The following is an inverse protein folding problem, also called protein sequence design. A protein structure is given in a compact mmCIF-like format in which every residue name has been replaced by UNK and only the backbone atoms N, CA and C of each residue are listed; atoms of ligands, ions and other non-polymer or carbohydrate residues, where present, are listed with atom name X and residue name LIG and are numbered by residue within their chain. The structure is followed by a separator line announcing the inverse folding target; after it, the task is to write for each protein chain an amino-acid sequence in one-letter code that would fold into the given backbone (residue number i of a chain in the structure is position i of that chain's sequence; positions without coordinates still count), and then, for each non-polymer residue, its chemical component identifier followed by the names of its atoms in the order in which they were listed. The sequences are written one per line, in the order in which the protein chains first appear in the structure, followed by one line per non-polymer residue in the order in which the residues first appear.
data_IF_302180400691
#
_entry.id   IF_302180400691
#
_cell.length_a   1.000
_cell.length_b   1.000
_cell.length_c   1.000
_cell.angle_alpha   90.00
_cell.angle_beta   90.00
_cell.angle_gamma   90.00
#
_symmetry.space_group_name_H-M   'P 1'
#
loop_
_entity.id
_entity.type
_entity.pdbx_description
1 polymer ?
#
# COMPACT_ATOMS: atom_id res chain seq x y z
N UNK A 1 -18.32 -1.34 -8.15
CA UNK A 1 -18.23 -0.73 -9.65
C UNK A 1 -17.61 -1.71 -10.64
N UNK A 2 -17.50 -2.14 -11.67
CA UNK A 2 -17.35 -2.32 -13.03
C UNK A 2 -15.96 -1.66 -13.18
N UNK A 3 -15.16 -2.88 -13.53
CA UNK A 3 -14.48 -3.98 -13.30
C UNK A 3 -14.30 -4.21 -11.66
N UNK A 4 -15.05 -5.54 -11.18
CA UNK A 4 -14.86 -6.35 -10.02
C UNK A 4 -13.18 -6.52 -9.76
N UNK A 5 -12.70 -6.75 -8.55
CA UNK A 5 -11.66 -7.77 -8.56
C UNK A 5 -11.78 -8.96 -9.21
N UNK A 6 -12.53 -9.68 -9.21
CA UNK A 6 -12.46 -10.62 -9.77
C UNK A 6 -12.25 -11.25 -11.22
N UNK A 7 -12.97 -9.84 -11.61
CA UNK A 7 -12.89 -10.04 -13.26
C UNK A 7 -10.97 -9.23 -13.54
N UNK A 8 -10.83 -8.23 -12.65
CA UNK A 8 -9.70 -7.90 -13.14
C UNK A 8 -8.66 -9.65 -13.37
N UNK A 9 -8.34 -10.27 -11.69
CA UNK A 9 -7.96 -11.31 -12.05
C UNK A 9 -8.26 -11.96 -12.79
N UNK A 10 -9.63 -12.80 -13.25
CA UNK A 10 -9.41 -13.52 -14.25
C UNK A 10 -9.10 -12.57 -15.83
N UNK A 11 -8.99 -11.57 -15.86
CA UNK A 11 -8.07 -10.91 -16.96
C UNK A 11 -6.65 -11.07 -17.46
N UNK A 12 -5.80 -10.97 -16.08
CA UNK A 12 -4.57 -11.34 -15.68
C UNK A 12 -4.45 -12.60 -16.02
N UNK A 13 -5.03 -13.71 -15.80
CA UNK A 13 -4.80 -14.87 -15.69
C UNK A 13 -4.90 -15.77 -17.27
N UNK A 14 -6.26 -15.04 -17.78
CA UNK A 14 -6.53 -14.81 -19.67
C UNK A 14 -5.24 -14.83 -20.00
N UNK A 15 -3.99 -13.51 -19.41
CA UNK A 15 -3.02 -12.81 -20.34
C UNK A 15 -1.93 -14.10 -20.09
N UNK A 16 -2.30 -15.36 -19.29
CA UNK A 16 -1.13 -15.98 -18.89
C UNK A 16 -0.02 -15.92 -18.03
N UNK A 17 -1.08 -14.65 -17.26
CA UNK A 17 0.26 -14.25 -15.67
C UNK A 17 -0.05 -15.30 -14.68
N UNK A 18 1.32 -15.64 -14.50
CA UNK A 18 1.67 -16.69 -13.02
C UNK A 18 1.68 -16.25 -11.47
N UNK A 19 1.91 -14.38 -11.39
CA UNK A 19 1.47 -13.77 -10.59
C UNK A 19 1.09 -12.99 -10.71
N UNK A 20 0.08 -12.53 -9.51
CA UNK A 20 -0.60 -11.36 -9.76
C UNK A 20 -0.06 -10.34 -8.17
N UNK A 21 0.19 -9.26 -8.14
CA UNK A 21 0.21 -7.96 -7.09
C UNK A 21 -0.94 -6.79 -6.97
N UNK A 22 -1.82 -7.32 -6.29
CA UNK A 22 -3.12 -6.25 -5.91
C UNK A 22 -2.39 -5.25 -5.18
N UNK A 23 -2.79 -4.47 -5.98
CA UNK A 23 -1.97 -2.72 -5.02
C UNK A 23 -3.12 -1.96 -4.75
N UNK A 24 -3.22 -1.55 -3.49
CA UNK A 24 -4.88 -1.12 -3.48
C UNK A 24 -4.29 0.94 -3.62
N UNK A 25 -5.04 1.03 -4.40
CA UNK A 25 -4.67 3.06 -4.80
C UNK A 25 -4.99 3.84 -3.47
N UNK A 26 -4.95 3.66 -2.28
CA UNK A 26 -5.83 4.04 -1.16
C UNK A 26 -4.73 4.95 -0.91
N UNK A 27 -4.79 6.00 -0.24
CA UNK A 27 -3.99 7.30 0.41
C UNK A 27 -4.35 7.24 1.89
N UNK A 28 -5.49 7.00 2.63
CA UNK A 28 -5.46 6.76 4.08
C UNK A 28 -6.37 4.99 4.33
N UNK A 29 -5.94 4.57 5.49
CA UNK A 29 -5.95 3.19 5.59
C UNK A 29 -7.55 3.21 6.60
N UNK A 30 -8.92 3.26 5.39
CA UNK A 30 -10.35 2.97 5.88
C UNK A 30 -10.06 1.26 6.63
N UNK A 31 -10.98 0.99 7.06
CA UNK A 31 -11.72 -0.04 7.40
C UNK A 31 -11.50 -1.40 5.68
N UNK A 32 -12.20 -0.80 4.99
CA UNK A 32 -11.94 -0.89 3.58
C UNK A 32 -10.47 -1.56 3.10
N UNK A 33 -9.58 -0.87 3.26
CA UNK A 33 -8.01 -1.28 2.51
C UNK A 33 -7.42 -2.30 3.38
N UNK A 34 -7.67 -2.57 4.35
CA UNK A 34 -6.96 -3.12 5.01
C UNK A 34 -7.46 -4.44 5.35
N UNK A 35 -9.30 -4.57 5.25
CA UNK A 35 -9.37 -6.09 5.44
C UNK A 35 -10.73 -6.37 4.13
N UNK A 36 -11.18 -5.54 3.86
CA UNK A 36 -12.22 -5.93 3.12
C UNK A 36 -11.65 -5.94 1.32
N UNK A 37 -10.34 -5.19 0.68
CA UNK A 37 -9.59 -5.95 -0.16
C UNK A 37 -8.76 -7.06 -0.50
N UNK A 38 -8.27 -7.13 0.67
CA UNK A 38 -7.52 -8.62 0.88
C UNK A 38 -8.53 -9.76 0.82
N UNK A 39 -9.62 -9.69 1.52
CA UNK A 39 -10.65 -10.35 1.68
C UNK A 39 -11.05 -11.37 0.28
N UNK A 40 -11.50 -10.03 -0.50
CA UNK A 40 -12.20 -10.20 -1.58
C UNK A 40 -11.23 -10.82 -2.84
N UNK A 41 -9.90 -9.83 -2.97
CA UNK A 41 -8.47 -11.13 -3.87
C UNK A 41 -8.68 -12.48 -3.46
N UNK A 42 -8.13 -12.70 -1.88
CA UNK A 42 -8.25 -14.18 -1.62
C UNK A 42 -9.49 -14.97 -1.83
N UNK A 43 -10.62 -14.44 -1.84
CA UNK A 43 -11.91 -15.45 -2.51
C UNK A 43 -11.96 -15.32 -4.00
N UNK A 44 -11.73 -14.65 -4.51
CA UNK A 44 -11.17 -14.63 -6.26
C UNK A 44 -10.11 -15.54 -6.54
N UNK A 45 -9.19 -14.99 -5.87
CA UNK A 45 -7.75 -16.05 -5.90
C UNK A 45 -8.31 -17.74 -6.22
N UNK A 46 -9.26 -18.13 -5.49
CA UNK A 46 -9.40 -19.80 -5.07
C UNK A 46 -10.30 -19.89 -6.23
N UNK A 47 -9.92 -19.27 -7.33
CA UNK A 47 -10.29 -20.18 -8.60
C UNK A 47 -9.04 -20.42 -9.35
N UNK A 48 -7.87 -19.86 -9.01
CA UNK A 48 -6.45 -20.46 -9.91
C UNK A 48 -5.71 -20.42 -9.36
N UNK A 49 -5.50 -21.82 -8.35
CA UNK A 49 -4.77 -22.39 -7.26
C UNK A 49 -2.91 -22.78 -7.72
N UNK A 50 -3.19 -22.13 -8.93
CA UNK A 50 -1.67 -22.63 -10.08
C UNK A 50 -1.21 -20.81 -10.20
N UNK A 51 -1.93 -20.05 -9.82
CA UNK A 51 -1.28 -18.22 -9.78
C UNK A 51 -0.98 -17.65 -8.22
N UNK A 52 -0.06 -17.14 -8.04
CA UNK A 52 0.78 -16.50 -7.04
C UNK A 52 -0.28 -15.54 -6.89
N UNK A 53 -1.05 -15.38 -6.23
CA UNK A 53 -1.55 -13.78 -5.87
C UNK A 53 -1.44 -13.05 -4.25
N UNK A 54 -0.92 -11.92 -4.28
CA UNK A 54 -0.96 -11.03 -3.04
C UNK A 54 -1.58 -9.99 -3.21
N UNK A 55 -1.27 -9.19 -1.92
CA UNK A 55 -2.05 -8.03 -1.54
C UNK A 55 -0.46 -7.10 -1.04
N UNK A 56 -0.65 -6.14 -1.26
CA UNK A 56 0.86 -5.39 -0.60
C UNK A 56 -0.28 -4.24 0.35
N UNK A 57 0.47 -3.50 0.96
CA UNK A 57 0.05 -2.17 1.67
C UNK A 57 -0.45 -1.65 0.58
N UNK A 58 -1.67 -0.64 0.64
CA UNK A 58 -2.12 0.29 0.22
C UNK A 58 -1.27 1.65 0.38
N UNK A 59 -1.40 2.12 -0.61
CA UNK A 59 -0.50 3.22 -1.06
C UNK A 59 0.00 4.26 0.28
N UNK A 60 -1.13 4.75 1.31
CA UNK A 60 -0.76 5.24 2.35
C UNK A 60 -0.37 6.40 2.32
N UNK A 61 0.26 7.46 3.01
CA UNK A 61 1.58 8.06 3.19
C UNK A 61 2.78 8.05 2.81
N UNK A 62 3.38 8.83 1.76
CA UNK A 62 4.42 8.39 0.87
C UNK A 62 5.45 9.68 0.99
N UNK A 63 6.48 10.29 1.31
CA UNK A 63 6.92 11.48 0.87
C UNK A 63 6.84 12.16 -0.25
N UNK A 64 6.93 10.75 -1.72
CA UNK A 64 7.00 11.13 -2.81
C UNK A 64 5.67 11.91 -3.34
N UNK A 65 4.49 11.47 -2.50
CA UNK A 65 3.12 11.75 -2.91
C UNK A 65 3.30 13.66 -2.30
N UNK A 66 3.54 14.42 -0.87
CA UNK A 66 3.77 15.15 -0.51
C UNK A 66 4.48 15.90 -1.59
N UNK A 67 5.99 15.59 -2.18
CA UNK A 67 6.83 15.86 -2.82
C UNK A 67 5.99 16.95 -4.23
N UNK A 68 5.26 15.59 -4.54
CA UNK A 68 4.56 15.95 -5.89
C UNK A 68 3.44 16.76 -5.76
N UNK A 69 2.52 17.03 -4.39
CA UNK A 69 1.66 17.69 -4.28
C UNK A 69 2.17 19.34 -4.43
N UNK A 70 3.49 19.52 -3.60
CA UNK A 70 4.28 20.63 -3.56
C UNK A 70 4.35 21.33 -4.71
N UNK A 71 4.98 20.39 -5.59
CA UNK A 71 5.73 21.21 -6.88
C UNK A 71 4.60 21.43 -7.84
N UNK A 72 3.48 20.36 -7.87
CA UNK A 72 1.88 21.28 -8.53
C UNK A 72 1.24 22.12 -7.76
N UNK A 73 1.64 22.45 -6.89
CA UNK A 73 1.32 23.97 -6.28
C UNK A 73 2.58 24.56 -6.16
N UNK A 74 3.21 24.85 -6.43
CA UNK A 74 4.39 25.70 -6.72
C UNK A 74 4.86 26.22 -4.93
N UNK A 75 4.35 25.36 -4.66
CA UNK A 75 4.74 25.55 -2.85
C UNK A 75 6.23 25.14 -2.46
N UNK A 76 6.77 26.14 -1.55
CA UNK A 76 8.38 25.49 -1.02
C UNK A 76 8.13 24.91 -0.13
N UNK A 77 9.12 23.80 0.41
CA UNK A 77 8.62 22.45 1.34
C UNK A 77 8.93 24.10 2.85
N UNK A 78 8.56 24.33 3.64
CA UNK A 78 8.60 25.36 5.03
C UNK A 78 9.55 24.59 5.48
N UNK A 79 9.55 23.13 6.08
CA UNK A 79 10.67 22.65 6.92
C UNK A 79 10.92 21.01 6.90
N UNK A 80 11.72 20.40 6.69
CA UNK A 80 12.02 19.21 5.84
C UNK A 80 11.59 18.08 7.49
N UNK A 81 10.99 17.63 7.56
CA UNK A 81 10.59 16.22 8.54
C UNK A 81 11.66 15.21 8.38
N UNK A 82 12.60 14.78 9.66
CA UNK A 82 13.67 14.00 9.11
C UNK A 82 13.23 12.77 9.76
N UNK A 83 13.79 11.59 10.36
CA UNK A 83 13.77 10.47 11.14
C UNK A 83 12.53 9.83 11.90
N UNK A 84 12.25 9.62 13.23
CA UNK A 84 11.49 9.10 13.72
C UNK A 84 10.04 10.02 13.74
N UNK A 85 10.45 11.34 13.65
CA UNK A 85 9.19 12.01 13.82
C UNK A 85 8.75 12.09 12.09
N UNK A 86 8.94 11.55 10.95
CA UNK A 86 8.00 11.06 9.92
C UNK A 86 7.50 9.90 9.94
N UNK A 87 8.32 9.37 10.57
CA UNK A 87 6.85 7.73 11.21
C UNK A 87 6.31 7.72 12.41
N UNK A 88 5.42 8.87 12.79
CA UNK A 88 4.63 8.84 13.32
C UNK A 88 3.19 8.72 12.90
N UNK A 89 2.03 8.61 13.76
CA UNK A 89 0.80 8.43 13.46
C UNK A 89 0.28 10.01 13.26
N UNK A 90 -0.60 10.24 12.71
CA UNK A 90 -1.30 11.40 12.26
C UNK A 90 -2.13 12.09 13.31
N UNK A 91 -2.27 11.07 14.30
CA UNK A 91 -3.28 10.88 15.04
C UNK A 91 -3.26 12.16 16.21
N UNK A 92 -4.09 12.90 16.74
CA UNK A 92 -3.79 14.55 17.40
C UNK A 92 -3.42 13.78 19.11
N UNK A 93 -3.54 12.90 19.12
CA UNK A 93 -3.03 12.13 20.47
C UNK A 93 -1.51 11.80 20.32
N UNK A 94 -0.87 11.92 19.02
CA UNK A 94 0.56 11.55 19.36
C UNK A 94 0.77 10.26 19.44
N UNK A 95 -0.12 9.32 19.79
CA UNK A 95 0.65 7.84 20.10
C UNK A 95 0.68 7.07 18.28
N UNK A 96 1.78 6.46 18.59
CA UNK A 96 2.59 5.70 18.12
C UNK A 96 1.55 4.12 17.40
N UNK A 97 0.50 4.21 18.43
CA UNK A 97 -0.30 2.62 17.99
C UNK A 97 -1.84 2.96 17.79
N UNK A 98 -2.21 3.83 17.65
CA UNK A 98 -3.62 3.81 17.28
C UNK A 98 -3.92 4.02 16.07
N UNK A 99 -3.28 4.15 15.10
CA UNK A 99 -3.46 3.69 13.65
C UNK A 99 -2.69 2.22 13.44
N UNK A 100 -1.41 1.53 13.77
CA UNK A 100 -0.79 0.88 13.50
C UNK A 100 0.10 1.20 12.54
N UNK A 101 0.94 0.45 11.39
CA UNK A 101 1.80 0.70 10.35
C UNK A 101 0.77 1.15 9.08
N UNK A 102 -0.79 1.49 9.47
CA UNK A 102 -1.69 2.29 8.20
C UNK A 102 -1.60 3.52 8.36
N UNK A 103 -0.78 4.43 9.25
CA UNK A 103 -0.55 6.46 8.91
C UNK A 103 0.76 6.45 9.51
N UNK A 104 1.46 5.36 9.29
CA UNK A 104 3.28 6.06 9.73
C UNK A 104 3.43 6.06 7.92
N UNK A 105 3.85 7.17 7.68
CA UNK A 105 4.67 7.50 6.16
C UNK A 105 6.10 6.52 6.26
N UNK A 106 5.60 6.39 4.93
CA UNK A 106 6.89 5.49 4.87
C UNK A 106 8.42 5.77 3.68
N UNK A 107 9.33 6.30 4.66
CA UNK A 107 10.38 7.52 4.13
C UNK A 107 11.08 6.22 3.05
N UNK A 108 11.30 7.33 1.69
CA UNK A 108 11.56 6.27 0.68
C UNK A 108 12.99 5.29 0.52
N UNK A 109 13.92 5.68 1.46
CA UNK A 109 14.64 4.79 2.55
C UNK A 109 14.20 3.57 2.98
N UNK A 110 12.82 3.36 3.68
CA UNK A 110 12.23 2.13 4.23
C UNK A 110 11.35 1.22 3.23
N UNK A 111 11.78 1.13 1.65
CA UNK A 111 11.45 0.75 0.36
C UNK A 111 12.56 -0.55 0.51
N UNK A 112 13.70 -0.12 0.77
CA UNK A 112 14.88 -1.43 0.89
C UNK A 112 14.75 -2.50 2.00
N UNK A 113 14.13 -2.39 3.20
CA UNK A 113 13.70 -3.56 4.20
C UNK A 113 12.73 -4.10 3.41
N UNK A 114 11.94 -3.81 2.70
CA UNK A 114 11.10 -4.60 2.08
C UNK A 114 11.55 -5.48 1.17
N UNK A 115 12.46 -5.23 0.04
CA UNK A 115 12.97 -6.52 -0.47
C UNK A 115 14.37 -7.33 0.43
N UNK A 116 14.26 -6.61 1.32
CA UNK A 116 15.55 -7.68 2.26
C UNK A 116 14.27 -9.36 3.18
N UNK A 117 13.60 -8.31 3.76
CA UNK A 117 12.10 -9.34 4.59
C UNK A 117 11.91 -10.30 3.36
N UNK A 118 10.99 -10.04 1.82
CA UNK A 118 10.52 -10.82 1.12
C UNK A 118 11.45 -12.08 0.86
N UNK A 119 12.92 -12.25 1.24
CA UNK A 119 14.19 -12.68 0.93
C UNK A 119 14.51 -13.31 1.67
N UNK A 120 13.78 -13.32 3.42
CA UNK A 120 13.89 -14.11 4.68
C UNK A 120 12.89 -15.41 4.62
N UNK A 121 12.02 -15.51 3.85
CA UNK A 121 10.02 -16.37 4.33
C UNK A 121 10.44 -17.77 3.23
N UNK A 122 12.09 -17.97 2.97
CA UNK A 122 12.37 -18.85 1.99
C UNK A 122 12.89 -19.88 2.97
#
# INVERSE_FOLDING_TARGET
AEPSIAAGIRECVAAGATEIVCFPYMLSPGKHSTRDIPRMVAEAAREFPAVEVRVTAALGVHEKLAELILERTDTPVAHAITGTNASRCWHSSGSETACGEACRCRPVTASADIAARSASAH
#
